data_IF_610632972060
#
_entry.id   IF_610632972060
#
_cell.length_a   1.000
_cell.length_b   1.000
_cell.length_c   1.000
_cell.angle_alpha   90.00
_cell.angle_beta   90.00
_cell.angle_gamma   90.00
#
_symmetry.space_group_name_H-M   'P 1'
#
loop_
_entity.id
_entity.type
_entity.pdbx_description
1 polymer ?
#
# COMPACT_ATOMS: atom_id res chain seq x y z
N UNK A 1 -0.93 -14.25 -15.06
CA UNK A 1 -1.06 -12.54 -15.64
C UNK A 1 0.02 -12.01 -15.21
N UNK A 2 0.83 -11.00 -16.05
CA UNK A 2 2.01 -10.52 -15.34
C UNK A 2 1.18 -9.34 -15.55
N UNK A 3 1.19 -8.69 -14.56
CA UNK A 3 0.65 -7.17 -13.94
C UNK A 3 2.21 -6.35 -14.42
N UNK A 4 1.98 -5.09 -15.27
CA UNK A 4 3.00 -4.19 -16.12
C UNK A 4 3.67 -3.85 -14.67
N UNK A 5 4.56 -3.91 -14.06
CA UNK A 5 5.30 -3.36 -13.13
C UNK A 5 5.18 -1.93 -12.67
N UNK A 6 5.78 -1.65 -14.10
CA UNK A 6 5.60 -0.14 -14.69
C UNK A 6 4.56 0.83 -14.47
N UNK A 7 3.35 -0.08 -14.51
CA UNK A 7 2.03 0.74 -13.84
C UNK A 7 1.65 1.01 -12.60
N UNK A 8 2.24 -0.10 -11.57
CA UNK A 8 2.26 -0.10 -10.17
C UNK A 8 3.40 0.88 -9.40
N UNK A 9 4.37 1.06 -10.28
CA UNK A 9 5.56 2.09 -9.95
C UNK A 9 5.11 3.21 -10.27
N UNK A 10 4.75 3.56 -11.60
CA UNK A 10 4.31 5.24 -12.12
C UNK A 10 3.23 5.35 -11.04
N UNK A 11 2.34 4.32 -10.62
CA UNK A 11 0.97 4.64 -9.73
C UNK A 11 1.32 5.38 -8.31
N UNK A 12 2.18 4.26 -7.95
CA UNK A 12 2.79 4.54 -6.32
C UNK A 12 3.52 6.36 -6.26
N UNK A 13 4.56 6.42 -7.67
CA UNK A 13 5.11 7.85 -7.33
C UNK A 13 4.26 8.70 -7.82
N UNK A 14 3.25 8.47 -8.78
CA UNK A 14 2.05 9.61 -8.83
C UNK A 14 0.87 10.32 -7.36
N UNK A 15 0.92 9.02 -6.79
CA UNK A 15 0.51 9.15 -5.33
C UNK A 15 1.51 9.96 -4.46
N UNK A 16 2.23 9.21 -4.22
CA UNK A 16 3.33 10.04 -3.86
C UNK A 16 3.45 11.64 -3.98
N UNK A 17 3.58 12.03 -5.22
CA UNK A 17 3.68 13.38 -5.74
C UNK A 17 2.36 14.10 -5.09
N UNK A 18 1.33 13.73 -5.11
CA UNK A 18 -0.20 14.21 -4.68
C UNK A 18 0.27 14.73 -2.71
N UNK A 19 0.45 13.48 -2.21
CA UNK A 19 1.18 13.44 -0.87
C UNK A 19 1.89 14.35 -0.92
N UNK A 20 3.10 14.85 -1.28
CA UNK A 20 4.09 15.46 -0.89
C UNK A 20 3.71 16.93 -1.37
N UNK A 21 2.92 17.05 -1.99
CA UNK A 21 2.64 18.78 -2.16
C UNK A 21 0.60 19.01 -1.79
N UNK A 22 0.06 18.17 -1.08
CA UNK A 22 -1.34 17.76 -0.13
C UNK A 22 -1.10 17.85 1.19
N UNK A 23 0.43 17.17 1.79
CA UNK A 23 0.21 17.00 3.27
C UNK A 23 0.60 18.31 4.24
N UNK A 24 -0.39 18.28 5.19
CA UNK A 24 -0.73 18.68 6.23
C UNK A 24 1.10 18.48 6.67
N UNK A 25 1.26 17.13 7.04
CA UNK A 25 2.51 16.77 7.50
C UNK A 25 3.65 16.67 6.74
N UNK A 26 5.09 16.70 7.75
CA UNK A 26 6.39 16.42 6.89
C UNK A 26 6.58 15.32 6.32
N UNK A 27 7.08 15.01 4.88
CA UNK A 27 7.51 13.34 4.83
C UNK A 27 9.20 13.35 6.16
N UNK A 28 8.99 12.45 6.18
CA UNK A 28 10.09 12.01 7.09
C UNK A 28 11.10 10.97 6.56
N UNK A 29 10.52 9.52 6.07
CA UNK A 29 11.08 9.01 5.24
C UNK A 29 10.19 8.15 4.22
N UNK A 30 10.62 7.62 2.99
CA UNK A 30 10.34 7.02 1.93
C UNK A 30 10.75 5.74 2.03
N UNK A 31 10.06 4.12 2.34
CA UNK A 31 10.43 2.91 1.93
C UNK A 31 10.18 2.55 0.62
N UNK A 32 11.04 1.90 -0.11
CA UNK A 32 10.88 1.46 -1.32
C UNK A 32 10.95 -0.16 -1.30
N UNK A 33 10.31 -0.97 -2.24
CA UNK A 33 10.51 -2.56 -2.26
C UNK A 33 11.33 -3.21 -2.19
N UNK A 34 12.87 -2.98 -2.77
CA UNK A 34 13.89 -3.49 -2.41
C UNK A 34 14.73 -2.93 -1.28
N UNK A 35 14.13 -2.21 -0.63
CA UNK A 35 14.75 -2.29 1.11
C UNK A 35 15.11 -0.72 1.29
N UNK A 36 15.61 -0.14 0.29
CA UNK A 36 16.25 1.02 0.26
C UNK A 36 15.08 2.48 1.18
N UNK A 37 15.74 3.30 1.84
CA UNK A 37 14.78 4.03 2.51
C UNK A 37 15.37 5.58 2.01
N UNK A 38 14.57 6.26 1.41
CA UNK A 38 15.27 7.56 1.60
C UNK A 38 14.14 8.79 2.54
N UNK A 39 15.43 9.53 2.87
CA UNK A 39 15.01 10.65 3.70
C UNK A 39 15.47 11.71 3.33
N UNK A 40 14.24 12.34 2.98
CA UNK A 40 14.26 13.91 2.14
C UNK A 40 15.15 14.94 2.68
N UNK A 41 15.57 14.77 4.43
CA UNK A 41 15.81 15.66 5.50
C UNK A 41 17.34 15.94 5.02
N UNK A 42 18.10 14.65 4.19
CA UNK A 42 19.33 14.03 4.46
C UNK A 42 19.84 14.10 3.03
N UNK A 43 19.49 13.65 1.87
CA UNK A 43 19.95 13.78 0.67
C UNK A 43 18.93 14.32 -0.32
N UNK A 44 19.22 15.57 -1.08
CA UNK A 44 18.37 15.54 -2.77
C UNK A 44 18.23 14.35 -3.35
N UNK A 45 16.48 14.72 -3.72
CA UNK A 45 16.08 13.55 -4.20
C UNK A 45 16.69 13.02 -5.22
N UNK A 46 16.74 11.60 -4.92
CA UNK A 46 17.71 10.24 -6.43
C UNK A 46 16.28 9.69 -6.63
N UNK A 47 15.22 9.84 -6.81
CA UNK A 47 14.34 9.40 -6.94
C UNK A 47 14.73 8.60 -8.77
N UNK A 48 14.49 7.33 -8.55
CA UNK A 48 14.48 6.74 -9.62
C UNK A 48 12.80 6.33 -9.64
N UNK A 49 12.24 6.48 -10.60
CA UNK A 49 10.93 6.67 -11.34
C UNK A 49 10.16 4.94 -11.13
N UNK A 50 11.23 4.13 -11.17
CA UNK A 50 11.34 2.85 -11.81
C UNK A 50 11.55 1.80 -10.47
N UNK A 51 11.57 2.77 -9.04
CA UNK A 51 11.33 1.99 -7.75
C UNK A 51 10.43 1.93 -7.29
N UNK A 52 9.38 1.19 -6.81
CA UNK A 52 8.13 1.08 -6.02
C UNK A 52 8.15 1.88 -4.62
N UNK A 53 7.16 2.92 -4.29
CA UNK A 53 7.41 2.90 -2.96
C UNK A 53 6.48 2.13 -2.70
N UNK A 54 6.96 1.24 -1.12
CA UNK A 54 5.94 0.52 -0.18
C UNK A 54 5.46 1.33 0.75
N UNK A 55 5.57 2.14 1.39
CA UNK A 55 5.63 2.97 2.61
C UNK A 55 6.39 4.36 2.58
N UNK A 56 5.00 5.65 3.09
CA UNK A 56 5.54 6.65 3.08
C UNK A 56 5.67 7.22 4.73
N UNK A 57 6.57 7.50 5.64
CA UNK A 57 6.66 8.11 7.31
C UNK A 57 6.46 9.36 6.58
N UNK A 58 5.45 9.93 7.74
CA UNK A 58 4.82 11.30 7.77
C UNK A 58 5.04 11.66 9.11
N UNK A 59 5.34 12.55 9.67
CA UNK A 59 5.41 13.39 11.04
C UNK A 59 4.38 14.40 11.30
N UNK A 60 4.64 14.85 12.41
CA UNK A 60 3.40 15.92 12.57
C UNK A 60 4.30 16.63 13.66
N UNK A 61 4.42 18.15 13.88
CA UNK A 61 4.71 18.68 14.84
C UNK A 61 5.11 18.52 15.94
N UNK A 62 4.66 17.86 16.85
CA UNK A 62 4.62 16.82 17.68
C UNK A 62 5.71 15.63 17.97
N UNK A 63 6.10 15.48 16.90
CA UNK A 63 7.26 14.44 16.17
C UNK A 63 6.80 13.28 16.39
N UNK A 64 5.39 13.06 16.42
CA UNK A 64 4.75 11.52 16.17
C UNK A 64 5.26 11.42 14.55
N UNK A 65 5.00 10.15 14.72
CA UNK A 65 4.95 9.05 13.14
C UNK A 65 3.94 8.70 12.90
N UNK A 66 3.89 8.83 11.76
CA UNK A 66 2.54 8.02 10.77
C UNK A 66 3.25 7.28 9.48
N UNK A 67 3.20 5.85 9.58
CA UNK A 67 3.48 4.89 8.45
C UNK A 67 1.67 4.67 7.48
N UNK A 68 2.09 5.51 6.28
CA UNK A 68 1.29 5.28 5.13
C UNK A 68 1.58 4.37 4.12
N UNK A 69 0.34 3.69 3.59
CA UNK A 69 0.48 3.79 1.90
C UNK A 69 0.04 4.63 1.14
N UNK A 70 1.38 4.62 0.15
CA UNK A 70 0.91 5.59 -0.90
C UNK A 70 -0.30 4.96 -2.37
N UNK A 71 -1.65 4.68 -1.25
CA UNK A 71 -3.01 4.97 -2.42
C UNK A 71 -3.67 5.81 -1.67
N UNK A 72 -4.71 5.98 -2.71
CA UNK A 72 -5.76 7.08 -2.08
C UNK A 72 -6.20 6.75 -0.55
N UNK A 73 -6.11 5.96 0.33
CA UNK A 73 -6.51 6.25 1.24
C UNK A 73 -5.32 6.92 2.29
N UNK A 74 -4.57 6.08 1.97
CA UNK A 74 -3.14 6.76 2.47
C UNK A 74 -2.83 8.44 2.50
N UNK A 75 -3.65 9.13 0.74
CA UNK A 75 -3.60 10.03 0.26
C UNK A 75 -4.69 10.96 1.41
N UNK A 76 -6.24 10.56 1.15
CA UNK A 76 -6.78 11.29 2.27
C UNK A 76 -6.37 11.40 4.01
N UNK A 77 -5.76 10.49 4.11
CA UNK A 77 -5.28 10.70 5.24
C UNK A 77 -4.21 11.89 5.15
N UNK A 78 -3.01 11.81 4.61
CA UNK A 78 -2.23 12.85 4.24
C UNK A 78 -2.80 14.16 3.86
N UNK A 79 -4.13 14.32 3.75
CA UNK A 79 -4.47 15.23 3.58
C UNK A 79 -5.48 15.78 4.72
N UNK A 80 -5.47 15.08 5.70
CA UNK A 80 -6.22 15.75 6.93
C UNK A 80 -8.07 15.25 6.81
N UNK A 81 -8.51 14.57 5.92
CA UNK A 81 -9.77 14.41 5.22
C UNK A 81 -9.84 12.84 6.31
N UNK A 82 -9.51 11.97 6.47
CA UNK A 82 -9.74 10.61 7.88
C UNK A 82 -8.55 11.43 8.61
N UNK A 83 -9.06 10.36 9.83
CA UNK A 83 -8.20 10.07 11.17
C UNK A 83 -7.14 9.04 11.06
N UNK A 84 -6.02 9.00 11.48
CA UNK A 84 -5.23 8.02 11.50
C UNK A 84 -5.92 6.71 12.38
N UNK A 85 -6.40 6.93 12.88
CA UNK A 85 -7.43 5.83 13.61
C UNK A 85 -8.67 5.30 12.89
N UNK A 86 -9.23 5.76 11.51
CA UNK A 86 -9.85 5.56 10.27
C UNK A 86 -9.17 5.07 9.63
N UNK A 87 -7.96 5.60 8.68
CA UNK A 87 -7.17 5.02 8.19
C UNK A 87 -6.87 3.46 8.32
N UNK A 88 -6.26 3.02 9.65
CA UNK A 88 -5.92 1.81 10.17
C UNK A 88 -7.19 0.96 10.13
N UNK A 89 -8.65 1.29 10.06
CA UNK A 89 -9.99 0.62 10.22
C UNK A 89 -10.22 0.12 8.85
N UNK A 90 -10.12 0.93 7.74
CA UNK A 90 -10.17 1.25 6.30
C UNK A 90 -8.82 -0.05 6.09
N UNK A 91 -7.59 0.08 6.04
CA UNK A 91 -6.71 -1.30 5.58
C UNK A 91 -7.14 -2.62 6.43
N UNK A 92 -7.49 -2.59 7.77
CA UNK A 92 -7.45 -3.91 8.17
C UNK A 92 -9.41 -4.49 7.87
N UNK A 93 -9.95 -4.03 7.20
CA UNK A 93 -11.29 -4.40 6.33
C UNK A 93 -11.02 -5.06 5.27
N UNK A 94 -9.91 -4.00 4.56
CA UNK A 94 -9.45 -4.58 3.22
C UNK A 94 -8.48 -5.84 3.26
N UNK A 95 -8.08 -6.39 4.05
CA UNK A 95 -7.12 -7.09 4.88
C UNK A 95 -8.34 -8.45 4.69
N UNK A 96 -8.91 -8.20 5.78
CA UNK A 96 -9.91 -9.29 5.84
C UNK A 96 -11.05 -9.38 4.45
N UNK A 97 -11.45 -8.79 3.92
CA UNK A 97 -12.27 -9.12 2.47
C UNK A 97 -10.91 -9.82 1.90
N UNK A 98 -9.91 -9.90 1.40
CA UNK A 98 -9.14 -10.42 0.82
C UNK A 98 -8.77 -11.82 0.95
N UNK A 99 -8.68 -12.05 2.85
CA UNK A 99 -8.56 -13.45 3.43
C UNK A 99 -10.14 -14.13 3.07
N UNK A 100 -11.02 -13.59 2.83
CA UNK A 100 -12.25 -13.76 2.68
C UNK A 100 -12.46 -14.64 1.40
N UNK A 101 -12.36 -13.86 0.51
CA UNK A 101 -12.34 -14.47 -1.31
C UNK A 101 -11.47 -15.68 -1.42
N UNK A 102 -10.01 -15.44 -0.50
CA UNK A 102 -9.15 -16.54 -0.55
C UNK A 102 -9.40 -17.93 0.06
N UNK A 103 -10.13 -18.06 1.07
CA UNK A 103 -11.02 -19.03 1.45
C UNK A 103 -12.13 -20.12 0.83
N UNK A 104 -13.17 -18.33 0.32
CA UNK A 104 -13.65 -19.58 -0.87
C UNK A 104 -13.41 -20.01 -1.63
N UNK A 105 -12.13 -19.77 -2.43
CA UNK A 105 -11.59 -20.27 -3.72
C UNK A 105 -11.31 -21.30 -3.81
N UNK A 106 -10.29 -21.37 -2.50
CA UNK A 106 -9.75 -22.67 -2.33
C UNK A 106 -10.81 -23.40 -1.56
N UNK A 107 -11.90 -23.43 -1.59
CA UNK A 107 -13.09 -24.33 -1.09
C UNK A 107 -13.73 -25.06 -1.84
N UNK A 108 -13.84 -24.10 -3.13
CA UNK A 108 -14.23 -24.69 -4.42
C UNK A 108 -13.28 -25.56 -5.04
N UNK A 109 -12.33 -24.65 -4.83
CA UNK A 109 -10.87 -25.90 -5.57
C UNK A 109 -11.53 -27.63 -5.58
N UNK A 110 -11.49 -27.60 -3.90
CA UNK A 110 -11.48 -28.69 -3.17
C UNK A 110 -12.51 -29.33 -3.62
N UNK A 111 -13.71 -29.05 -3.70
CA UNK A 111 -14.65 -29.49 -3.69
C UNK A 111 -14.97 -30.18 -5.20
N UNK A 112 -14.04 -29.10 -6.21
CA UNK A 112 -14.03 -29.62 -7.42
C UNK A 112 -12.88 -30.82 -7.24
N UNK A 113 -12.02 -31.26 -7.02
CA UNK A 113 -10.80 -31.80 -6.88
C UNK A 113 -11.85 -33.16 -6.50
N UNK A 114 -12.29 -33.08 -5.17
CA UNK A 114 -13.28 -34.33 -4.61
C UNK A 114 -14.21 -34.94 -5.51
N UNK A 115 -15.01 -33.45 -5.94
CA UNK A 115 -16.14 -34.11 -6.96
C UNK A 115 -15.49 -35.40 -8.59
N UNK A 116 -14.53 -34.68 -8.78
CA UNK A 116 -13.55 -35.78 -9.76
C UNK A 116 -12.72 -36.66 -9.08
N UNK A 117 -12.51 -36.75 -8.33
CA UNK A 117 -11.63 -37.87 -7.52
C UNK A 117 -13.12 -39.14 -7.23
N UNK A 118 -14.11 -38.71 -7.05
CA UNK A 118 -15.03 -39.74 -7.16
C UNK A 118 -15.47 -40.04 -8.09
N UNK A 119 -15.97 -39.65 -9.57
CA UNK A 119 -16.46 -39.36 -10.69
C UNK A 119 -15.47 -41.07 -11.53
N UNK A 120 -14.06 -40.65 -11.37
CA UNK A 120 -13.02 -41.34 -12.17
C UNK A 120 -12.53 -42.60 -10.99
N UNK A 121 -12.98 -42.80 -9.41
CA UNK A 121 -12.68 -44.30 -8.86
C UNK A 121 -13.88 -44.96 -8.87
#
# INVERSE_FOLDING_TARGET
>A
MCVNNDFIENQSNRIYEEISKSTLLKVARVEFQEGYCWEPQFEPIQFNKNNLITKIILKDDKNNSFTINPDEIGLKFAKGEISYKEYLRVQKVDDFKWIGFSILGVGIIISMMFTFYIYFS
#
